data_IF_749379573118
#
_entry.id   IF_749379573118
#
_cell.length_a   1.000
_cell.length_b   1.000
_cell.length_c   1.000
_cell.angle_alpha   90.00
_cell.angle_beta   90.00
_cell.angle_gamma   90.00
#
_symmetry.space_group_name_H-M   'P 1'
#
loop_
_entity.id
_entity.type
_entity.pdbx_description
1 polymer ?
#
# COMPACT_ATOMS: atom_id res chain seq x y z
N UNK A 1 25.04 62.02 49.06
CA UNK A 1 26.55 62.33 48.29
C UNK A 1 26.32 61.67 46.93
N UNK A 2 26.88 61.72 45.77
CA UNK A 2 26.71 61.27 44.26
C UNK A 2 25.34 61.35 43.55
N UNK A 3 25.58 62.30 43.19
CA UNK A 3 25.16 62.48 41.26
C UNK A 3 24.45 61.61 40.61
N UNK A 4 23.86 62.55 40.47
CA UNK A 4 23.12 62.35 38.62
C UNK A 4 23.81 62.81 37.63
N UNK A 5 23.46 61.48 36.90
CA UNK A 5 23.99 61.53 35.41
C UNK A 5 23.40 60.82 34.47
N UNK A 6 22.81 61.52 33.35
CA UNK A 6 21.86 61.47 32.21
C UNK A 6 22.06 60.01 31.84
N UNK A 7 21.29 59.68 31.12
CA UNK A 7 21.26 58.58 30.00
C UNK A 7 21.10 58.88 28.53
N UNK A 8 22.26 58.55 27.87
CA UNK A 8 22.30 59.05 26.90
C UNK A 8 22.28 57.49 25.64
N UNK A 9 21.43 57.44 24.58
CA UNK A 9 21.44 56.07 24.11
C UNK A 9 22.64 55.51 23.23
N UNK A 10 22.36 54.60 23.13
CA UNK A 10 23.68 53.62 22.14
C UNK A 10 22.99 51.97 21.27
N UNK A 11 22.26 52.38 20.18
CA UNK A 11 21.47 51.14 19.61
C UNK A 11 22.39 50.46 18.78
N UNK A 12 23.38 49.21 19.02
CA UNK A 12 24.18 48.10 17.89
C UNK A 12 22.92 47.15 17.17
N UNK A 13 23.37 47.24 16.24
CA UNK A 13 22.46 46.58 15.16
C UNK A 13 23.43 45.22 15.22
N UNK A 14 22.53 43.79 14.90
CA UNK A 14 23.19 42.73 14.51
C UNK A 14 24.28 42.65 13.78
N UNK A 15 25.10 40.93 14.08
CA UNK A 15 25.42 39.98 13.25
C UNK A 15 25.66 39.11 14.64
N UNK A 16 25.01 37.69 14.08
CA UNK A 16 24.66 37.28 12.87
C UNK A 16 25.87 36.18 12.59
N UNK A 17 26.60 35.05 13.63
CA UNK A 17 27.49 33.82 13.29
C UNK A 17 27.48 33.44 14.63
N UNK A 18 27.76 31.90 14.84
CA UNK A 18 28.13 30.63 15.51
C UNK A 18 28.55 31.30 16.79
N UNK A 19 28.11 30.77 18.36
CA UNK A 19 28.55 30.32 19.30
C UNK A 19 28.32 28.66 19.65
N UNK A 20 29.29 27.97 19.30
CA UNK A 20 29.71 26.16 20.15
C UNK A 20 29.59 27.16 21.60
N UNK A 21 28.54 26.61 22.35
CA UNK A 21 29.09 26.60 23.66
C UNK A 21 29.60 25.24 23.99
N UNK A 22 31.11 25.47 24.38
CA UNK A 22 31.72 24.45 25.11
C UNK A 22 31.75 24.39 26.93
N UNK A 23 30.99 23.99 27.37
CA UNK A 23 31.04 24.00 28.87
C UNK A 23 31.74 22.30 29.09
N UNK A 24 33.01 22.23 29.73
CA UNK A 24 33.59 21.21 29.74
C UNK A 24 33.05 21.01 31.51
N UNK A 25 32.58 20.53 31.55
CA UNK A 25 31.75 19.75 33.19
C UNK A 25 32.82 18.22 33.61
N UNK A 26 33.81 18.29 34.12
CA UNK A 26 34.58 17.11 34.23
C UNK A 26 33.51 15.95 35.27
N UNK A 27 33.57 14.81 34.88
CA UNK A 27 32.66 13.78 35.27
C UNK A 27 32.79 12.60 34.35
N UNK A 28 33.21 11.58 35.41
CA UNK A 28 33.34 10.19 34.34
C UNK A 28 32.17 10.37 33.23
N UNK A 29 32.63 10.77 32.20
CA UNK A 29 31.96 10.48 31.11
C UNK A 29 31.81 8.81 30.37
N UNK A 30 30.77 8.41 31.05
CA UNK A 30 30.08 7.29 30.22
C UNK A 30 29.57 7.30 28.84
N UNK A 31 30.48 7.72 27.97
CA UNK A 31 30.11 8.15 26.46
C UNK A 31 30.09 7.08 25.63
N UNK A 32 29.04 6.60 26.41
CA UNK A 32 27.45 5.62 25.44
C UNK A 32 27.61 6.37 23.95
N UNK A 33 28.08 6.44 22.57
CA UNK A 33 27.38 6.80 21.68
C UNK A 33 26.42 6.87 21.54
N UNK A 34 25.32 7.41 21.74
CA UNK A 34 23.87 7.59 21.86
C UNK A 34 23.19 7.84 20.84
N UNK A 35 22.91 7.12 19.48
CA UNK A 35 22.37 7.71 18.01
C UNK A 35 21.27 9.07 18.01
N UNK A 36 21.65 10.07 17.80
CA UNK A 36 20.60 11.13 17.40
C UNK A 36 20.15 10.54 16.37
N UNK A 37 18.58 10.04 16.53
CA UNK A 37 18.07 9.39 15.36
C UNK A 37 17.28 10.96 14.40
N UNK A 38 17.04 11.92 14.85
CA UNK A 38 16.42 13.78 14.71
C UNK A 38 17.39 13.51 13.09
N UNK A 39 18.73 13.07 13.34
CA UNK A 39 19.75 13.50 12.32
C UNK A 39 19.48 13.20 11.03
N UNK A 40 18.48 11.63 11.14
CA UNK A 40 18.27 10.66 9.89
C UNK A 40 16.67 10.88 9.52
N UNK A 41 16.24 11.49 10.14
CA UNK A 41 14.56 11.71 9.76
C UNK A 41 14.69 13.76 9.61
N UNK A 42 14.24 13.70 8.34
CA UNK A 42 13.55 15.43 8.43
C UNK A 42 12.55 16.46 9.57
N UNK A 43 11.83 15.29 10.65
CA UNK A 43 11.25 15.91 11.45
C UNK A 43 12.00 16.43 13.04
N UNK A 44 12.01 17.44 13.30
CA UNK A 44 13.04 17.21 14.82
C UNK A 44 12.20 16.66 15.95
N UNK A 45 10.59 16.56 15.91
CA UNK A 45 10.08 15.61 17.18
C UNK A 45 9.42 14.35 16.40
N UNK A 46 9.82 13.30 17.12
CA UNK A 46 9.36 12.20 17.22
C UNK A 46 8.23 11.58 18.19
N UNK A 47 7.22 10.62 17.13
CA UNK A 47 6.58 10.04 17.85
C UNK A 47 7.17 8.42 18.24
N UNK A 48 6.72 8.32 19.39
CA UNK A 48 7.19 6.70 20.26
C UNK A 48 6.94 5.38 19.59
N UNK A 49 7.18 5.42 17.57
CA UNK A 49 6.85 4.18 16.75
C UNK A 49 7.52 2.67 17.23
N UNK A 50 8.65 2.71 17.94
CA UNK A 50 9.22 1.77 18.44
C UNK A 50 8.49 0.96 18.96
N UNK A 51 7.68 1.33 20.34
CA UNK A 51 6.74 0.61 20.97
C UNK A 51 5.95 -0.04 20.70
N UNK A 52 5.10 0.21 19.44
CA UNK A 52 4.20 -0.42 18.76
C UNK A 52 4.74 -1.75 18.21
N UNK A 53 5.98 -1.62 17.45
CA UNK A 53 6.89 -2.54 16.83
C UNK A 53 7.42 -3.52 17.96
N UNK A 54 8.17 -3.45 18.76
CA UNK A 54 8.67 -3.98 20.36
C UNK A 54 7.54 -5.11 20.38
N UNK A 55 6.09 -4.58 20.97
CA UNK A 55 4.98 -5.44 21.15
C UNK A 55 4.80 -6.10 20.54
N UNK A 56 4.65 -5.71 18.49
CA UNK A 56 3.99 -6.89 18.15
C UNK A 56 5.75 -8.02 17.71
N UNK A 57 6.34 -7.54 17.96
CA UNK A 57 7.23 -8.96 17.69
C UNK A 57 7.87 -9.52 18.81
N UNK A 58 7.62 -8.85 20.34
CA UNK A 58 7.27 -9.53 21.25
C UNK A 58 6.21 -10.33 21.76
N UNK A 59 5.22 -10.19 21.62
CA UNK A 59 4.10 -10.94 21.83
C UNK A 59 3.48 -11.86 20.56
N UNK A 60 3.86 -11.74 19.50
CA UNK A 60 3.67 -12.73 18.45
C UNK A 60 4.98 -13.92 18.18
N UNK A 61 5.76 -12.65 18.23
CA UNK A 61 7.32 -13.51 17.84
C UNK A 61 7.68 -14.21 16.64
N UNK A 62 9.04 -13.96 15.99
CA UNK A 62 9.38 -14.31 14.70
C UNK A 62 8.89 -15.52 14.34
N UNK A 63 7.87 -16.53 14.85
CA UNK A 63 7.63 -18.08 13.85
C UNK A 63 6.44 -17.56 13.55
N UNK A 64 5.56 -16.71 14.67
CA UNK A 64 4.11 -16.68 13.94
C UNK A 64 3.89 -15.47 13.19
N UNK A 65 4.68 -14.58 12.79
CA UNK A 65 4.78 -13.40 11.87
C UNK A 65 5.36 -14.16 10.27
N UNK A 66 6.22 -14.84 10.60
CA UNK A 66 6.55 -15.41 9.69
C UNK A 66 5.56 -16.85 8.87
N UNK A 67 4.85 -17.21 9.52
CA UNK A 67 3.62 -18.18 9.63
C UNK A 67 2.40 -17.45 9.08
N UNK A 68 2.29 -16.04 9.25
CA UNK A 68 1.16 -15.14 9.07
C UNK A 68 1.57 -14.68 7.79
N UNK A 69 2.80 -14.34 7.11
CA UNK A 69 3.11 -14.06 5.84
C UNK A 69 2.52 -15.01 5.35
N UNK A 70 3.47 -16.19 5.40
CA UNK A 70 3.36 -17.59 4.57
C UNK A 70 2.42 -17.98 4.31
N UNK A 71 0.85 -17.84 5.06
CA UNK A 71 -0.25 -18.37 5.46
C UNK A 71 -1.07 -17.01 3.59
N UNK A 72 -0.62 -15.35 3.84
CA UNK A 72 -1.28 -14.87 2.80
C UNK A 72 -0.41 -15.30 1.64
N UNK A 73 0.49 -15.99 1.73
CA UNK A 73 1.28 -16.44 0.33
C UNK A 73 0.60 -17.82 -0.70
N UNK A 74 0.12 -18.43 0.76
CA UNK A 74 -0.48 -19.29 0.12
C UNK A 74 -1.86 -19.34 -0.24
N UNK A 75 -2.81 -18.32 0.43
CA UNK A 75 -4.15 -18.40 -0.25
C UNK A 75 -4.06 -17.43 -1.19
N UNK A 76 -3.22 -16.44 -1.84
CA UNK A 76 -2.81 -16.19 -2.86
C UNK A 76 -2.24 -16.83 -3.92
N UNK A 77 -1.69 -17.65 -3.79
CA UNK A 77 -1.30 -18.72 -4.41
C UNK A 77 -2.85 -19.52 -4.97
N UNK A 78 -3.77 -19.87 -3.76
CA UNK A 78 -4.88 -20.17 -4.35
C UNK A 78 -5.73 -19.42 -4.97
N UNK A 79 -5.95 -18.44 -4.71
CA UNK A 79 -7.00 -17.30 -5.72
C UNK A 79 -5.78 -17.13 -7.43
N UNK A 80 -4.92 -17.18 -7.41
CA UNK A 80 -3.71 -17.32 -8.52
C UNK A 80 -4.59 -18.52 -9.37
N UNK A 81 -4.22 -19.71 -8.98
CA UNK A 81 -4.90 -20.81 -9.51
C UNK A 81 -6.25 -21.05 -9.83
N UNK A 82 -7.17 -20.58 -9.15
CA UNK A 82 -8.51 -20.01 -9.58
C UNK A 82 -8.65 -19.26 -10.56
N UNK A 83 -7.72 -18.15 -10.96
CA UNK A 83 -7.99 -17.24 -11.88
C UNK A 83 -7.39 -17.77 -13.13
N UNK A 84 -5.99 -18.79 -13.14
CA UNK A 84 -5.56 -19.62 -14.28
C UNK A 84 -6.08 -20.58 -15.02
N UNK A 85 -7.54 -21.19 -13.70
CA UNK A 85 -8.48 -22.26 -14.38
C UNK A 85 -9.60 -22.05 -15.12
N UNK A 86 -9.72 -20.29 -14.96
CA UNK A 86 -11.15 -19.92 -16.24
C UNK A 86 -10.02 -19.34 -17.02
N UNK A 87 -10.73 -19.91 -18.18
CA UNK A 87 -9.58 -19.20 -19.26
C UNK A 87 -9.85 -17.68 -19.74
N UNK A 88 -11.43 -16.95 -19.42
CA UNK A 88 -12.11 -16.03 -19.90
C UNK A 88 -11.35 -15.05 -18.70
N UNK A 89 -10.23 -15.81 -18.07
CA UNK A 89 -9.20 -14.52 -17.29
C UNK A 89 -7.64 -14.47 -17.35
N UNK A 90 -7.01 -13.98 -16.99
CA UNK A 90 -5.11 -13.98 -17.57
C UNK A 90 -4.58 -12.87 -16.22
N UNK A 91 -3.55 -13.41 -16.07
CA UNK A 91 -2.77 -12.95 -15.02
C UNK A 91 -1.66 -12.18 -15.79
N UNK A 92 -1.69 -10.56 -15.41
CA UNK A 92 -1.11 -10.15 -16.27
C UNK A 92 0.95 -9.80 -15.59
N UNK A 93 0.57 -9.94 -14.24
CA UNK A 93 2.13 -10.21 -13.73
C UNK A 93 2.46 -11.05 -13.35
N UNK A 94 3.48 -11.73 -12.94
CA UNK A 94 3.92 -12.59 -11.96
C UNK A 94 3.32 -12.39 -10.56
N UNK A 95 3.02 -13.27 -10.01
CA UNK A 95 2.96 -12.95 -8.71
C UNK A 95 4.33 -13.02 -7.29
N UNK A 96 4.06 -11.90 -7.07
CA UNK A 96 5.01 -11.13 -6.38
C UNK A 96 4.24 -11.52 -4.44
N UNK A 97 4.74 -11.68 -3.64
CA UNK A 97 4.20 -12.14 -2.09
C UNK A 97 2.55 -12.27 -2.23
N UNK A 98 2.25 -11.54 -1.53
CA UNK A 98 0.46 -11.83 -1.45
C UNK A 98 -0.27 -10.77 -2.55
N UNK A 99 -0.22 -10.44 -3.64
CA UNK A 99 -1.33 -9.86 -4.71
C UNK A 99 -0.51 -10.69 -6.00
N UNK A 100 -2.18 -10.27 -6.06
CA UNK A 100 -1.98 -10.98 -8.00
C UNK A 100 -2.84 -9.78 -8.82
N UNK A 101 -2.39 -9.19 -10.00
CA UNK A 101 -2.46 -9.03 -10.49
C UNK A 101 -3.51 -9.45 -12.22
N UNK A 102 -4.66 -9.42 -11.95
CA UNK A 102 -5.26 -10.04 -13.55
C UNK A 102 -6.56 -9.24 -14.21
N UNK A 103 -6.55 -9.66 -15.61
CA UNK A 103 -7.70 -9.09 -16.10
C UNK A 103 -8.90 -9.73 -16.59
N UNK A 104 -9.99 -9.52 -17.02
CA UNK A 104 -10.56 -10.44 -17.98
C UNK A 104 -9.33 -10.34 -19.27
N UNK A 105 -9.40 -11.59 -20.30
CA UNK A 105 -8.51 -11.64 -21.16
C UNK A 105 -9.17 -11.38 -22.40
N UNK A 106 -8.65 -10.32 -23.29
CA UNK A 106 -9.06 -9.82 -24.43
C UNK A 106 -9.93 -10.86 -25.31
N UNK A 107 -9.17 -12.13 -25.17
CA UNK A 107 -9.67 -13.18 -25.66
C UNK A 107 -11.12 -13.53 -25.54
N UNK A 108 -11.61 -13.31 -24.46
CA UNK A 108 -13.02 -13.45 -23.84
C UNK A 108 -14.28 -12.34 -24.14
N UNK A 109 -13.81 -11.21 -24.52
CA UNK A 109 -14.10 -10.39 -24.93
C UNK A 109 -15.06 -10.45 -27.13
N UNK A 110 -15.98 -10.29 -27.15
CA UNK A 110 -16.05 -10.58 -28.14
C UNK A 110 -15.85 -9.15 -29.25
N UNK A 111 -15.18 -9.55 -30.21
CA UNK A 111 -14.41 -8.21 -30.97
C UNK A 111 -15.91 -7.48 -32.03
N UNK A 112 -16.60 -8.65 -32.25
CA UNK A 112 -18.04 -8.06 -33.10
C UNK A 112 -18.68 -6.60 -32.51
N UNK A 113 -18.64 -6.70 -31.43
CA UNK A 113 -18.77 -5.49 -30.54
C UNK A 113 -17.85 -3.62 -30.54
N UNK A 114 -16.79 -4.20 -30.71
CA UNK A 114 -16.07 -2.81 -31.08
C UNK A 114 -15.07 -2.83 -31.55
N UNK A 115 -14.69 -1.70 -32.46
CA UNK A 115 -14.17 -1.32 -33.41
C UNK A 115 -12.51 -1.30 -33.12
N UNK A 116 -12.06 -2.45 -34.43
CA UNK A 116 -10.25 -2.86 -34.21
C UNK A 116 -9.20 -1.63 -33.96
N UNK A 117 -9.54 -0.91 -33.88
CA UNK A 117 -8.26 0.73 -34.16
C UNK A 117 -8.05 1.12 -32.16
N UNK A 118 -9.47 1.06 -31.16
CA UNK A 118 -9.67 0.96 -30.37
C UNK A 118 -10.00 -0.27 -28.98
N UNK A 119 -9.28 -1.07 -29.98
CA UNK A 119 -9.58 -2.61 -28.92
C UNK A 119 -8.55 -2.91 -27.24
N UNK A 120 -7.72 -2.75 -27.19
CA UNK A 120 -6.99 -2.50 -25.94
C UNK A 120 -7.86 -1.06 -24.63
N UNK A 121 -7.79 -0.25 -25.51
CA UNK A 121 -9.17 0.95 -24.77
C UNK A 121 -10.55 0.10 -24.21
N UNK A 122 -11.08 -0.51 -25.18
CA UNK A 122 -12.19 -1.28 -24.55
C UNK A 122 -12.40 -2.69 -23.72
N UNK A 123 -11.18 -3.10 -23.86
CA UNK A 123 -10.88 -4.04 -23.18
C UNK A 123 -10.77 -3.66 -21.38
N UNK A 124 -10.21 -2.52 -21.30
CA UNK A 124 -9.94 -1.50 -20.36
C UNK A 124 -10.82 -1.18 -19.51
N UNK A 125 -11.70 -0.53 -20.52
CA UNK A 125 -13.07 0.03 -19.79
C UNK A 125 -13.71 -0.87 -19.23
N UNK A 126 -14.29 -2.27 -20.00
CA UNK A 126 -14.86 -3.71 -19.72
C UNK A 126 -13.85 -3.83 -18.40
N UNK A 127 -12.88 -4.04 -17.74
CA UNK A 127 -11.98 -4.59 -16.63
C UNK A 127 -12.59 -3.01 -15.78
N UNK A 128 -12.55 -2.12 -15.98
CA UNK A 128 -12.87 -1.05 -15.09
C UNK A 128 -14.77 -1.19 -14.88
N UNK A 129 -15.59 -1.50 -15.19
CA UNK A 129 -16.37 -1.74 -15.11
C UNK A 129 -16.91 -2.53 -14.36
N UNK A 130 -16.50 -4.17 -14.36
CA UNK A 130 -16.27 -5.33 -13.79
C UNK A 130 -15.67 -4.80 -11.94
N UNK A 131 -14.66 -3.91 -12.16
CA UNK A 131 -14.26 -3.38 -10.91
C UNK A 131 -15.07 -2.75 -10.15
N UNK A 132 -16.07 -1.82 -10.82
CA UNK A 132 -16.62 -0.75 -10.10
C UNK A 132 -17.94 -2.20 -9.88
N UNK A 133 -18.33 -2.81 -10.89
CA UNK A 133 -19.43 -3.70 -10.42
C UNK A 133 -19.48 -4.41 -9.04
N UNK A 134 -18.20 -5.18 -8.78
CA UNK A 134 -17.30 -5.69 -7.74
C UNK A 134 -17.50 -5.04 -6.50
N UNK A 135 -16.90 -3.78 -6.49
CA UNK A 135 -17.00 -2.60 -5.36
C UNK A 135 -18.49 -2.35 -4.73
N UNK A 136 -19.24 -2.15 -6.07
CA UNK A 136 -20.72 -1.73 -5.57
C UNK A 136 -21.06 -2.33 -4.57
N UNK A 137 -20.93 -4.07 -4.90
CA UNK A 137 -21.93 -5.02 -4.28
C UNK A 137 -21.24 -4.49 -2.67
N UNK A 138 -20.40 -4.42 -2.32
CA UNK A 138 -19.62 -3.97 -1.04
C UNK A 138 -19.26 -5.12 0.15
N UNK A 139 -19.19 -6.34 -0.54
CA UNK A 139 -19.13 -8.05 -0.36
C UNK A 139 -17.23 -7.99 -0.15
N UNK A 140 -16.58 -7.57 -1.11
CA UNK A 140 -15.23 -7.78 -1.57
C UNK A 140 -14.65 -6.35 -2.00
N UNK A 141 -13.49 -5.77 -1.59
CA UNK A 141 -13.14 -4.75 -2.04
C UNK A 141 -11.60 -4.84 -3.23
N UNK A 142 -11.25 -4.51 -4.15
CA UNK A 142 -10.56 -4.28 -4.82
C UNK A 142 -9.77 -3.24 -5.04
N UNK A 143 -8.88 -3.45 -5.92
CA UNK A 143 -8.13 -2.17 -6.38
C UNK A 143 -7.68 -2.06 -7.77
N UNK A 144 -7.49 -1.32 -8.95
CA UNK A 144 -6.60 -1.64 -10.08
C UNK A 144 -5.19 -1.20 -10.26
N UNK A 145 -4.51 -1.43 -10.89
CA UNK A 145 -3.41 -0.59 -11.90
C UNK A 145 -3.38 -0.57 -12.61
N UNK A 146 -2.38 0.44 -13.55
CA UNK A 146 -2.35 0.54 -15.22
C UNK A 146 -1.33 0.37 -15.25
N UNK A 147 -0.96 -1.11 -16.12
CA UNK A 147 0.52 -1.97 -16.36
C UNK A 147 0.53 -1.94 -18.00
N UNK A 148 1.96 -0.89 -17.79
CA UNK A 148 1.94 -0.63 -19.38
C UNK A 148 1.20 -0.22 -20.55
N UNK A 149 -0.02 0.84 -19.79
CA UNK A 149 -1.60 0.94 -20.51
C UNK A 149 -2.29 0.08 -20.08
N UNK A 150 -2.25 -1.23 -19.85
CA UNK A 150 -3.26 -2.48 -19.62
C UNK A 150 -3.50 -1.83 -18.00
N UNK A 151 -5.16 -1.76 -18.39
CA UNK A 151 -5.77 -1.77 -16.74
C UNK A 151 -5.93 -3.50 -16.31
N UNK A 152 -5.38 -3.49 -14.81
CA UNK A 152 -5.34 -4.80 -14.04
C UNK A 152 -6.46 -4.46 -12.33
N UNK A 153 -6.75 -5.61 -12.50
CA UNK A 153 -7.47 -5.33 -11.28
C UNK A 153 -6.48 -6.43 -10.27
N UNK A 154 -6.64 -5.69 -9.03
CA UNK A 154 -5.29 -6.13 -8.19
C UNK A 154 -6.06 -6.60 -6.76
N UNK A 155 -6.02 -7.96 -6.62
CA UNK A 155 -6.48 -8.60 -5.45
C UNK A 155 -5.53 -8.79 -4.39
N UNK A 156 -4.98 -7.77 -3.94
CA UNK A 156 -3.61 -7.78 -2.27
C UNK A 156 -4.65 -8.80 -0.98
N UNK A 157 -4.00 -9.93 -0.79
CA UNK A 157 -4.51 -10.60 0.29
C UNK A 157 -3.46 -10.17 1.68
N UNK A 158 -3.97 -10.17 2.76
CA UNK A 158 -2.91 -9.62 4.00
C UNK A 158 -3.72 -9.06 5.12
N UNK A 159 -4.99 -9.07 5.31
CA UNK A 159 -6.45 -8.91 6.45
C UNK A 159 -5.98 -9.62 7.17
N UNK A 160 -6.07 -9.72 8.76
CA UNK A 160 -5.98 -10.14 9.89
C UNK A 160 -7.18 -11.06 10.00
N UNK A 161 -8.20 -10.95 9.44
CA UNK A 161 -8.99 -12.21 9.39
C UNK A 161 -9.79 -13.09 8.44
N UNK A 162 -9.25 -12.88 7.50
CA UNK A 162 -8.93 -13.57 6.38
C UNK A 162 -8.73 -14.94 5.61
N UNK A 163 -9.02 -15.42 5.57
CA UNK A 163 -9.10 -17.06 5.35
C UNK A 163 -9.69 -17.27 4.11
N UNK A 164 -8.85 -18.95 3.81
CA UNK A 164 -8.99 -19.21 2.44
C UNK A 164 -10.26 -19.51 1.83
N UNK A 165 -11.80 -19.35 2.43
CA UNK A 165 -12.77 -19.30 2.23
C UNK A 165 -13.34 -18.11 1.92
N UNK A 166 -12.73 -17.23 2.55
CA UNK A 166 -13.36 -15.74 1.77
C UNK A 166 -12.44 -15.38 0.60
N UNK A 167 -11.25 -15.84 0.44
CA UNK A 167 -11.14 -15.79 -1.05
C UNK A 167 -11.30 -16.45 -2.26
N UNK A 168 -12.08 -17.79 -1.60
CA UNK A 168 -12.70 -18.46 -2.60
C UNK A 168 -14.00 -17.68 -3.02
N UNK A 169 -15.09 -17.40 -2.06
CA UNK A 169 -15.95 -16.39 -1.82
C UNK A 169 -15.16 -15.01 -2.86
N UNK A 170 -14.96 -14.41 -2.58
CA UNK A 170 -14.39 -13.01 -3.17
C UNK A 170 -14.21 -14.05 -4.74
N UNK A 171 -13.26 -15.08 -5.34
CA UNK A 171 -13.30 -15.07 -6.71
C UNK A 171 -14.95 -15.31 -7.29
N UNK A 172 -15.81 -15.99 -6.46
CA UNK A 172 -17.02 -16.34 -6.75
C UNK A 172 -17.82 -15.19 -7.18
N UNK A 173 -17.86 -13.92 -6.38
CA UNK A 173 -17.90 -12.61 -6.73
C UNK A 173 -17.72 -12.00 -8.20
N UNK A 174 -16.22 -12.23 -8.43
CA UNK A 174 -15.65 -11.84 -8.97
C UNK A 174 -16.48 -12.88 -10.54
N UNK A 175 -16.60 -13.68 -11.06
CA UNK A 175 -17.00 -14.72 -11.59
C UNK A 175 -18.51 -14.02 -12.53
N UNK A 176 -19.66 -14.33 -10.74
CA UNK A 176 -20.95 -13.64 -10.92
C UNK A 176 -20.88 -12.61 -11.81
N UNK A 177 -19.79 -11.62 -11.75
CA UNK A 177 -19.78 -9.91 -12.08
C UNK A 177 -19.43 -10.22 -13.20
N UNK A 178 -18.70 -11.04 -13.62
CA UNK A 178 -17.63 -11.25 -15.65
C UNK A 178 -19.00 -12.05 -16.05
N UNK A 179 -19.67 -12.85 -15.68
CA UNK A 179 -20.52 -13.28 -16.17
C UNK A 179 -21.63 -12.34 -16.65
N UNK A 180 -22.13 -11.62 -15.85
CA UNK A 180 -23.15 -10.61 -16.11
C UNK A 180 -22.64 -9.79 -17.07
N UNK A 181 -21.47 -9.55 -17.16
CA UNK A 181 -21.08 -8.76 -18.28
C UNK A 181 -20.35 -8.90 -19.21
N UNK A 182 -19.64 -10.20 -19.75
CA UNK A 182 -19.44 -11.18 -21.10
C UNK A 182 -20.94 -11.65 -21.69
N UNK A 183 -21.95 -11.84 -20.69
CA UNK A 183 -22.94 -12.61 -21.17
C UNK A 183 -24.54 -11.91 -21.05
N UNK A 184 -24.46 -10.79 -21.06
CA UNK A 184 -25.37 -9.92 -20.94
C UNK A 184 -27.04 -11.00 -21.24
N UNK A 185 -28.10 -11.16 -20.10
CA UNK A 185 -28.94 -11.18 -19.98
C UNK A 185 -30.04 -11.00 -21.35
N UNK A 186 -30.27 -11.54 -22.40
CA UNK A 186 -31.00 -11.15 -23.76
C UNK A 186 -32.08 -10.79 -22.84
N UNK A 187 -32.54 -10.01 -22.29
CA UNK A 187 -33.73 -8.97 -22.90
C UNK A 187 -34.85 -9.09 -23.76
N UNK A 188 -35.61 -10.07 -23.54
CA UNK A 188 -36.32 -10.39 -24.65
C UNK A 188 -37.77 -9.21 -24.55
#
# INVERSE_FOLDING_TARGET
MALRVQIHSASVRTNGSSQTSTVVASGLRIQKQVVDYKDWQIALSRRFRAIKLWLVLRSYGVNNLRNFIRSDVKMVKFFEGLVEMDKRFEVVVPRKFSSVCFRVSPSAISKANYPTANYEKCVNEVNCKLLEAINGLGRVFMTHAMVGGIYVLRCAIGTTLTEEKHVGMAWKVVQEHADAILHPPCIN
#
